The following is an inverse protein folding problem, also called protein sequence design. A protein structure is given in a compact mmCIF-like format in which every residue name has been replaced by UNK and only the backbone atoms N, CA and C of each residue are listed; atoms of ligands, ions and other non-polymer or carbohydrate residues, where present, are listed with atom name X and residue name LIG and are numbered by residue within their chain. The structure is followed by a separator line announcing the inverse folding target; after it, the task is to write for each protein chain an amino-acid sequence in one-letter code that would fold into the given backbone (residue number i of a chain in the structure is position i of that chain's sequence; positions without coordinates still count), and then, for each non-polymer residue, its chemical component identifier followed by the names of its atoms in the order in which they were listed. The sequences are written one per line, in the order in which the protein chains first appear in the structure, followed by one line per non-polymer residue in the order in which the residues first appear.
data_IF_898081471128
#
_entry.id   IF_898081471128
#
_cell.length_a   1.000
_cell.length_b   1.000
_cell.length_c   1.000
_cell.angle_alpha   90.00
_cell.angle_beta   90.00
_cell.angle_gamma   90.00
#
_symmetry.space_group_name_H-M   'P 1'
#
loop_
_entity.id
_entity.type
_entity.pdbx_description
1 polymer ?
#
# COMPACT_ATOMS: atom_id res chain seq x y z
N UNK A 1 16.00 0.55 -5.04
CA UNK A 1 15.26 0.38 -4.46
C UNK A 1 14.14 1.22 -4.33
N UNK A 2 12.62 1.21 -3.74
CA UNK A 2 11.92 2.36 -3.91
C UNK A 2 11.60 1.80 -2.73
N UNK A 3 11.26 3.81 -1.59
CA UNK A 3 10.66 3.76 -0.93
C UNK A 3 9.16 5.05 -0.88
N UNK A 4 8.24 4.67 0.10
CA UNK A 4 6.86 5.48 0.23
C UNK A 4 6.87 5.78 1.07
N UNK A 5 6.49 6.94 1.49
CA UNK A 5 5.89 7.68 2.39
C UNK A 5 4.73 8.53 2.32
N UNK A 6 3.70 7.80 3.02
CA UNK A 6 2.43 8.92 3.02
C UNK A 6 2.26 9.17 4.21
N UNK A 7 1.83 11.26 4.41
CA UNK A 7 1.68 12.04 4.99
C UNK A 7 0.62 12.98 5.10
N UNK A 8 -0.64 12.67 5.34
CA UNK A 8 -2.00 12.71 5.33
C UNK A 8 -2.16 12.59 3.73
N UNK A 9 -2.79 13.40 3.00
CA UNK A 9 -2.83 13.36 1.52
C UNK A 9 -1.75 13.80 0.76
N UNK A 10 -0.13 13.82 0.53
CA UNK A 10 0.69 14.02 0.42
C UNK A 10 1.46 12.59 0.37
N UNK A 11 1.92 12.33 -0.79
CA UNK A 11 2.82 11.14 -0.87
C UNK A 11 4.65 11.56 -1.54
N UNK A 12 5.38 10.67 -0.83
CA UNK A 12 6.78 11.00 -0.79
C UNK A 12 7.01 9.77 -1.68
N UNK A 13 7.73 9.81 -2.53
CA UNK A 13 8.42 8.23 -3.29
C UNK A 13 9.66 8.78 -3.89
N UNK A 14 10.54 7.61 -2.90
CA UNK A 14 11.82 7.97 -3.61
C UNK A 14 12.62 6.21 -4.23
N UNK A 15 13.04 6.81 -5.72
CA UNK A 15 13.65 5.84 -6.20
C UNK A 15 14.57 5.71 -6.51
N UNK A 16 16.09 4.95 -5.57
CA UNK A 16 17.12 5.09 -5.58
C UNK A 16 17.68 4.94 -7.14
N UNK A 17 17.21 3.81 -7.74
CA UNK A 17 17.83 3.30 -8.36
C UNK A 17 17.96 4.34 -9.75
N UNK A 18 16.79 5.39 -9.55
CA UNK A 18 17.14 6.74 -10.97
C UNK A 18 17.33 7.64 -10.12
N UNK A 19 18.07 7.90 -8.92
CA UNK A 19 18.21 9.05 -8.36
C UNK A 19 17.44 10.23 -8.28
N UNK A 20 16.02 9.85 -8.02
CA UNK A 20 14.85 10.63 -7.99
C UNK A 20 13.72 10.75 -6.59
N UNK A 21 13.19 11.99 -6.87
CA UNK A 21 12.25 11.77 -5.40
C UNK A 21 10.91 12.57 -6.35
N UNK A 22 9.92 11.87 -6.12
CA UNK A 22 8.32 12.16 -6.38
C UNK A 22 7.33 12.31 -5.45
N UNK A 23 7.17 13.65 -5.47
CA UNK A 23 5.52 14.60 -4.96
C UNK A 23 4.43 13.74 -5.72
N UNK A 24 3.89 13.06 -4.97
CA UNK A 24 2.07 12.93 -5.58
C UNK A 24 1.34 12.98 -4.49
N UNK A 25 -0.18 12.42 -4.64
CA UNK A 25 -1.54 12.67 -3.81
C UNK A 25 -1.82 11.77 -3.87
N UNK A 26 -2.43 11.12 -2.23
CA UNK A 26 -2.86 10.06 -1.86
C UNK A 26 -3.95 9.08 -2.81
N UNK A 27 -4.45 10.46 -3.58
CA UNK A 27 -5.75 9.99 -4.48
C UNK A 27 -5.32 9.01 -5.74
N UNK A 28 -3.91 8.98 -5.97
CA UNK A 28 -3.42 8.67 -7.28
C UNK A 28 -2.75 7.24 -6.60
N UNK A 29 -3.39 6.70 -5.45
CA UNK A 29 -2.42 5.34 -4.97
C UNK A 29 -3.83 4.55 -4.16
N UNK A 30 -4.15 2.98 -4.35
CA UNK A 30 -4.83 2.42 -3.76
C UNK A 30 -4.66 2.71 -1.97
N UNK A 31 -5.69 3.07 -1.22
CA UNK A 31 -5.67 2.64 0.19
C UNK A 31 -6.32 1.66 1.08
N UNK A 32 -4.82 0.85 1.31
CA UNK A 32 -5.72 -0.03 2.35
C UNK A 32 -6.22 -0.05 3.02
N UNK A 33 -5.99 0.59 3.96
CA UNK A 33 -7.45 1.41 4.84
C UNK A 33 -8.14 1.14 4.45
N UNK A 34 -9.01 2.15 3.36
CA UNK A 34 -10.20 2.27 2.94
C UNK A 34 -10.57 0.85 2.47
N UNK A 35 -10.01 -0.32 1.94
CA UNK A 35 -9.95 -1.40 1.18
C UNK A 35 -10.49 -2.34 2.52
N UNK A 36 -10.08 -2.24 3.59
CA UNK A 36 -10.35 -3.31 4.75
C UNK A 36 -11.78 -2.26 5.48
N UNK A 37 -11.76 -1.61 5.79
CA UNK A 37 -13.06 -1.13 5.89
C UNK A 37 -14.46 -1.52 5.43
N UNK A 38 -14.26 -1.60 3.85
CA UNK A 38 -14.94 -1.84 2.72
C UNK A 38 -15.13 -3.63 2.72
N UNK A 39 -14.25 -3.75 3.39
CA UNK A 39 -14.26 -5.69 3.03
C UNK A 39 -15.32 -6.28 4.15
N UNK A 40 -16.25 -7.16 2.95
CA UNK A 40 -16.97 -7.88 3.94
C UNK A 40 -16.60 -9.28 3.58
N UNK A 41 -16.85 -10.04 4.10
CA UNK A 41 -16.94 -11.66 4.46
C UNK A 41 -17.42 -12.42 3.31
N UNK A 42 -17.28 -12.90 2.30
CA UNK A 42 -17.56 -13.96 1.58
C UNK A 42 -17.74 -15.30 1.67
N UNK A 43 -16.75 -15.84 2.64
CA UNK A 43 -16.46 -17.04 2.83
C UNK A 43 -15.59 -17.06 4.10
N UNK A 44 -15.23 -18.53 4.69
CA UNK A 44 -14.71 -18.22 6.17
C UNK A 44 -13.32 -17.60 6.09
N UNK A 45 -12.29 -18.04 5.17
CA UNK A 45 -11.22 -17.57 4.79
C UNK A 45 -10.82 -16.01 3.44
N UNK A 46 -11.86 -15.58 3.37
CA UNK A 46 -12.12 -14.86 2.10
C UNK A 46 -12.97 -13.56 2.32
N UNK A 47 -12.36 -12.08 2.27
CA UNK A 47 -13.15 -11.15 2.18
C UNK A 47 -12.64 -10.51 0.62
N UNK A 48 -14.11 -10.05 0.42
CA UNK A 48 -14.47 -9.35 -0.74
C UNK A 48 -14.29 -7.06 -0.14
N UNK A 49 -13.80 -6.87 -1.31
CA UNK A 49 -14.14 -5.17 -1.34
C UNK A 49 -14.15 -4.42 -2.39
N UNK A 50 -14.96 -3.43 -2.97
CA UNK A 50 -14.87 -2.60 -4.00
C UNK A 50 -14.23 -1.20 -3.30
N UNK A 51 -12.93 -0.78 -4.09
CA UNK A 51 -12.43 0.68 -3.96
C UNK A 51 -12.19 1.15 -5.13
N UNK A 52 -12.13 2.32 -5.87
CA UNK A 52 -12.19 2.99 -7.09
C UNK A 52 -12.28 2.28 -8.28
N UNK A 53 -13.90 1.48 -7.75
CA UNK A 53 -13.76 0.68 -9.00
C UNK A 53 -13.20 -0.78 -9.09
N UNK A 54 -12.35 -1.08 -8.76
CA UNK A 54 -11.38 -2.08 -8.25
C UNK A 54 -12.09 -3.33 -7.45
N UNK A 55 -12.34 -4.70 -8.01
CA UNK A 55 -12.15 -5.75 -6.59
C UNK A 55 -11.15 -6.09 -6.90
N UNK A 56 -11.22 -6.30 -5.09
CA UNK A 56 -9.80 -6.68 -4.14
C UNK A 56 -10.68 -8.14 -3.47
N UNK A 57 -9.57 -8.82 -3.87
CA UNK A 57 -10.06 -10.46 -2.55
C UNK A 57 -8.63 -10.66 -1.90
N UNK A 58 -9.22 -10.20 -0.46
CA UNK A 58 -8.56 -10.71 0.68
C UNK A 58 -8.68 -12.11 1.31
N UNK A 59 -7.52 -12.82 1.35
CA UNK A 59 -7.18 -14.20 1.24
C UNK A 59 -6.81 -13.76 3.17
N UNK A 60 -7.74 -14.81 4.04
CA UNK A 60 -7.17 -14.92 5.75
C UNK A 60 -6.87 -16.36 5.45
N UNK A 61 -5.80 -16.42 7.02
CA UNK A 61 -5.81 -18.03 7.26
C UNK A 61 -5.53 -17.34 8.81
N UNK A 62 -6.38 -18.18 9.54
CA UNK A 62 -6.80 -18.25 10.75
C UNK A 62 -7.10 -16.82 11.40
N UNK A 63 -7.88 -16.26 10.98
CA UNK A 63 -7.96 -14.53 10.92
C UNK A 63 -6.94 -13.59 10.72
N UNK A 64 -5.73 -13.93 10.04
CA UNK A 64 -4.66 -13.07 9.32
C UNK A 64 -4.70 -12.89 8.14
N UNK A 65 -4.26 -11.58 7.97
CA UNK A 65 -4.33 -11.50 6.42
C UNK A 65 -3.19 -12.11 5.87
N UNK A 66 -3.29 -12.89 4.86
CA UNK A 66 -2.34 -13.62 3.74
C UNK A 66 -1.89 -12.85 2.49
N UNK A 67 -2.82 -12.43 2.28
CA UNK A 67 -2.50 -11.90 0.78
C UNK A 67 -4.13 -10.73 0.09
N UNK A 68 -3.36 -9.72 -0.58
CA UNK A 68 -4.54 -8.96 -1.33
C UNK A 68 -4.37 -8.99 -3.06
N UNK A 69 -5.53 -9.32 -3.58
CA UNK A 69 -5.25 -9.28 -4.99
C UNK A 69 -6.02 -8.90 -5.48
N UNK A 70 -6.07 -8.22 -6.85
CA UNK A 70 -6.74 -7.34 -7.30
C UNK A 70 -6.19 -7.60 -9.17
N UNK A 71 -7.04 -7.29 -9.74
CA UNK A 71 -6.37 -6.25 -11.34
C UNK A 71 -6.58 -5.18 -11.70
N UNK A 72 -4.72 -4.60 -11.62
CA UNK A 72 -4.67 -3.08 -12.23
C UNK A 72 -5.69 -3.03 -13.58
N UNK A 73 -5.59 -1.03 -13.66
CA UNK A 73 -6.18 -0.71 -14.67
C UNK A 73 -5.71 -1.02 -16.07
N UNK A 74 -4.49 -1.35 -16.24
CA UNK A 74 -4.07 -2.45 -17.69
C UNK A 74 -4.45 -4.08 -17.04
N UNK A 75 -5.15 -4.28 -16.52
CA UNK A 75 -5.76 -5.43 -16.09
C UNK A 75 -4.56 -6.92 -15.75
N UNK A 76 -3.39 -6.23 -15.23
CA UNK A 76 -2.50 -7.14 -14.70
C UNK A 76 -2.98 -7.54 -13.47
N UNK A 77 -2.33 -9.15 -13.20
CA UNK A 77 -3.10 -9.37 -12.03
C UNK A 77 -1.84 -8.98 -10.53
N UNK A 78 -1.87 -8.33 -9.99
CA UNK A 78 -1.91 -7.77 -8.78
C UNK A 78 -1.93 -8.86 -7.72
N UNK A 79 -0.59 -9.45 -6.32
CA UNK A 79 -1.13 -9.76 -5.58
C UNK A 79 0.17 -9.43 -4.85
N UNK A 80 -0.19 -9.12 -3.30
CA UNK A 80 0.40 -8.13 -2.40
C UNK A 80 0.80 -9.71 -1.17
N UNK A 81 1.16 -10.27 -0.94
CA UNK A 81 1.55 -11.09 0.28
C UNK A 81 2.13 -10.29 1.58
N UNK A 82 1.48 -10.79 2.55
CA UNK A 82 1.73 -10.36 3.96
C UNK A 82 2.44 -11.52 4.76
N UNK A 83 3.99 -10.98 5.04
CA UNK A 83 4.38 -12.32 5.73
C UNK A 83 4.87 -11.17 7.34
N UNK A 84 4.73 -12.12 8.60
CA UNK A 84 5.81 -12.00 9.70
C UNK A 84 4.91 -10.82 10.15
N UNK A 85 3.69 -10.21 10.02
CA UNK A 85 3.11 -9.74 10.89
C UNK A 85 3.07 -9.56 12.30
N UNK A 86 2.94 -8.39 12.38
CA UNK A 86 3.13 -7.49 14.20
C UNK A 86 1.81 -7.10 14.48
N UNK A 87 0.92 -7.29 15.12
CA UNK A 87 -0.25 -6.30 15.52
C UNK A 87 0.39 -5.51 16.66
N UNK A 88 -0.33 -4.45 16.60
CA UNK A 88 0.21 -3.13 17.46
C UNK A 88 1.33 -3.29 18.34
N UNK A 89 2.15 -2.79 17.11
CA UNK A 89 3.38 -3.48 18.02
C UNK A 89 3.72 -1.15 18.33
N UNK A 90 4.66 -1.24 19.54
CA UNK A 90 5.19 0.42 19.49
C UNK A 90 6.27 1.15 18.07
N UNK A 91 5.41 1.71 17.16
CA UNK A 91 6.50 1.81 16.02
C UNK A 91 7.17 3.81 16.22
N UNK A 92 8.27 3.54 16.02
CA UNK A 92 8.82 4.81 16.35
C UNK A 92 8.30 6.06 15.27
N UNK A 93 8.07 6.84 15.80
CA UNK A 93 7.81 7.71 14.35
C UNK A 93 8.34 8.15 13.02
N UNK A 94 10.25 8.28 13.52
CA UNK A 94 10.92 8.33 12.43
C UNK A 94 11.08 7.75 11.03
N UNK A 95 10.82 6.30 11.81
CA UNK A 95 10.11 5.82 10.37
C UNK A 95 9.07 5.86 8.99
N UNK A 96 8.38 7.39 9.30
CA UNK A 96 7.32 7.76 8.80
C UNK A 96 8.30 8.82 8.19
N UNK A 97 9.40 9.42 8.59
CA UNK A 97 9.98 10.55 7.79
C UNK A 97 10.91 9.85 6.94
N UNK A 98 10.64 10.61 5.69
CA UNK A 98 11.62 10.55 4.52
C UNK A 98 12.74 11.03 4.44
N UNK A 99 13.79 10.59 4.08
CA UNK A 99 15.21 10.68 4.15
C UNK A 99 15.85 10.72 2.76
N UNK A 100 15.20 12.06 2.25
CA UNK A 100 15.79 12.44 1.30
C UNK A 100 17.02 12.58 1.10
N UNK A 101 17.58 12.13 -0.69
CA UNK A 101 19.18 12.10 -0.72
C UNK A 101 19.23 13.89 -1.21
N UNK A 102 20.50 14.52 -1.48
CA UNK A 102 20.35 16.15 -2.05
C UNK A 102 20.74 15.71 -3.44
N UNK A 103 21.14 15.06 -4.11
CA UNK A 103 22.23 14.84 -4.62
C UNK A 103 20.47 14.33 -6.31
N UNK A 104 19.42 13.78 -5.42
CA UNK A 104 18.41 13.44 -6.51
C UNK A 104 17.50 14.66 -6.98
N UNK A 105 17.29 13.97 -8.07
CA UNK A 105 16.21 14.68 -9.07
C UNK A 105 14.59 15.14 -8.25
N UNK A 106 14.12 16.07 -8.44
CA UNK A 106 12.27 16.39 -7.97
C UNK A 106 11.92 16.14 -9.10
N UNK A 107 10.62 15.09 -8.75
CA UNK A 107 9.41 15.45 -9.81
C UNK A 107 8.23 15.67 -8.99
N UNK A 108 7.49 16.98 -9.64
CA UNK A 108 6.26 16.99 -8.80
C UNK A 108 5.09 17.01 -9.92
#
# INVERSE_FOLDING_TARGET
KKEIYINKNQVTIIEHDLEQVIFSHLDNIPNLNEIFKKASLIDKDKLVAKYDNINYTIKLNQEQIQSISYKDEFENDVIINLNNQIKNPKINSDVFKAKIPQNYDIVR
#
